data_IF_076550660827
#
_entry.id   IF_076550660827
#
_cell.length_a   1.000
_cell.length_b   1.000
_cell.length_c   1.000
_cell.angle_alpha   90.00
_cell.angle_beta   90.00
_cell.angle_gamma   90.00
#
_symmetry.space_group_name_H-M   'P 1'
#
loop_
_entity.id
_entity.type
_entity.pdbx_description
1 polymer ?
#
# COMPACT_ATOMS: atom_id res chain seq x y z
N UNK A 1 -36.47 -40.39 14.04
CA UNK A 1 -36.87 -39.14 14.19
C UNK A 1 -35.09 -38.49 14.17
N UNK A 2 -34.52 -38.46 13.43
CA UNK A 2 -32.73 -37.92 13.67
C UNK A 2 -33.16 -36.39 14.47
N UNK A 3 -32.45 -36.64 15.31
CA UNK A 3 -32.27 -35.85 16.61
C UNK A 3 -31.07 -34.13 15.71
N UNK A 4 -31.56 -33.48 14.53
CA UNK A 4 -30.94 -32.66 13.97
C UNK A 4 -30.29 -31.39 15.01
N UNK A 5 -29.20 -31.94 15.54
CA UNK A 5 -27.94 -31.15 16.41
C UNK A 5 -28.22 -29.79 15.39
N UNK A 6 -28.90 -28.83 15.66
CA UNK A 6 -28.74 -27.48 15.08
C UNK A 6 -27.33 -26.28 15.85
N UNK A 7 -26.82 -26.65 14.96
CA UNK A 7 -25.30 -25.43 15.20
C UNK A 7 -24.99 -24.21 15.31
N UNK A 8 -23.95 -23.67 15.50
CA UNK A 8 -24.30 -22.53 14.79
C UNK A 8 -23.95 -22.22 13.84
N UNK A 9 -23.71 -22.85 12.74
CA UNK A 9 -23.13 -22.89 11.23
C UNK A 9 -24.35 -23.54 10.03
N UNK A 10 -25.08 -23.68 11.34
CA UNK A 10 -26.98 -24.08 10.63
C UNK A 10 -27.79 -22.67 10.23
N UNK A 11 -27.26 -21.31 11.19
CA UNK A 11 -27.93 -20.47 10.47
C UNK A 11 -27.56 -19.81 9.24
N UNK A 12 -29.19 -19.02 9.01
CA UNK A 12 -29.22 -18.20 7.55
C UNK A 12 -27.85 -17.28 7.46
N UNK A 13 -27.06 -16.89 6.73
CA UNK A 13 -25.81 -15.91 6.76
C UNK A 13 -26.14 -14.49 7.54
N UNK A 14 -27.13 -13.87 7.00
CA UNK A 14 -27.96 -12.60 7.92
C UNK A 14 -27.31 -12.74 9.41
N UNK A 15 -28.16 -14.00 9.90
CA UNK A 15 -27.95 -13.99 11.60
C UNK A 15 -26.22 -13.95 11.62
N UNK A 16 -25.47 -14.60 10.98
CA UNK A 16 -23.81 -14.78 11.08
C UNK A 16 -23.16 -13.46 10.80
N UNK A 17 -23.70 -12.84 9.77
CA UNK A 17 -23.37 -10.88 9.78
C UNK A 17 -23.68 -9.86 11.07
N UNK A 18 -25.20 -10.52 11.77
CA UNK A 18 -25.31 -9.18 12.57
C UNK A 18 -24.46 -10.19 14.32
N UNK A 19 -24.02 -11.41 14.47
CA UNK A 19 -23.40 -11.98 15.13
C UNK A 19 -22.01 -11.23 15.09
N UNK A 20 -21.70 -11.10 13.86
CA UNK A 20 -20.44 -11.00 13.61
C UNK A 20 -20.05 -9.24 14.13
N UNK A 21 -21.26 -8.56 13.86
CA UNK A 21 -21.04 -6.78 13.60
C UNK A 21 -21.37 -6.80 15.29
N UNK A 22 -22.09 -7.36 16.28
CA UNK A 22 -22.16 -7.07 17.56
C UNK A 22 -20.96 -7.85 18.41
N UNK A 23 -20.62 -9.08 18.11
CA UNK A 23 -19.25 -9.89 18.50
C UNK A 23 -18.14 -8.86 18.50
N UNK A 24 -17.66 -8.01 17.51
CA UNK A 24 -16.52 -7.52 17.02
C UNK A 24 -15.05 -8.29 16.87
N UNK A 25 -15.65 -9.65 17.10
CA UNK A 25 -13.94 -10.37 17.47
C UNK A 25 -13.55 -10.56 16.09
N UNK A 26 -11.91 -10.28 15.76
CA UNK A 26 -11.59 -10.31 14.85
C UNK A 26 -11.22 -12.01 14.14
N UNK A 27 -11.37 -12.54 15.29
CA UNK A 27 -10.74 -14.24 15.55
C UNK A 27 -12.13 -15.09 14.83
N UNK A 28 -13.55 -14.68 15.48
CA UNK A 28 -14.52 -15.57 15.04
C UNK A 28 -14.41 -15.99 13.36
N UNK A 29 -14.41 -15.15 12.48
CA UNK A 29 -14.05 -15.29 11.03
C UNK A 29 -12.85 -16.40 10.90
N UNK A 30 -12.26 -17.08 11.72
CA UNK A 30 -10.76 -17.30 11.30
C UNK A 30 -11.00 -18.97 12.02
N UNK A 31 -12.40 -19.11 13.04
CA UNK A 31 -12.82 -20.01 13.66
C UNK A 31 -12.53 -21.28 12.39
N UNK A 32 -13.54 -20.87 11.36
CA UNK A 32 -14.02 -21.89 10.63
C UNK A 32 -13.93 -21.51 8.78
N UNK A 33 -13.69 -22.32 8.24
CA UNK A 33 -13.40 -21.83 6.33
C UNK A 33 -15.14 -21.65 6.19
N UNK A 34 -15.64 -22.03 6.72
CA UNK A 34 -17.42 -21.98 6.06
C UNK A 34 -17.38 -20.43 7.21
N UNK A 35 -17.44 -20.03 7.96
CA UNK A 35 -17.74 -18.57 8.44
C UNK A 35 -16.74 -18.05 7.70
N UNK A 36 -15.69 -18.42 7.68
CA UNK A 36 -14.69 -17.17 6.88
C UNK A 36 -15.12 -17.04 5.18
N UNK A 37 -15.66 -17.39 4.85
CA UNK A 37 -16.34 -17.91 3.03
C UNK A 37 -17.69 -16.64 3.61
N UNK A 38 -18.49 -16.82 4.36
CA UNK A 38 -19.87 -16.32 4.64
C UNK A 38 -19.22 -14.77 4.97
N UNK A 39 -18.63 -14.69 6.07
CA UNK A 39 -18.17 -13.47 6.23
C UNK A 39 -17.32 -12.44 5.23
N UNK A 40 -16.48 -12.86 4.42
CA UNK A 40 -15.87 -12.22 3.39
C UNK A 40 -17.14 -11.77 2.28
N UNK A 41 -18.54 -12.62 2.66
CA UNK A 41 -19.15 -11.85 1.52
C UNK A 41 -20.48 -11.07 2.43
N UNK A 42 -19.99 -11.02 3.66
CA UNK A 42 -20.78 -9.57 4.38
C UNK A 42 -20.97 -8.49 3.76
N UNK A 43 -22.12 -8.16 3.88
CA UNK A 43 -22.54 -6.81 3.49
C UNK A 43 -21.93 -5.75 3.80
N UNK A 44 -21.72 -4.57 2.84
CA UNK A 44 -20.66 -3.35 3.71
C UNK A 44 -20.83 -2.73 4.68
N UNK A 45 -22.50 -2.80 5.19
CA UNK A 45 -23.45 -2.04 6.34
C UNK A 45 -22.32 -2.85 7.54
N UNK A 46 -22.81 -4.36 7.59
CA UNK A 46 -22.11 -5.08 8.47
C UNK A 46 -20.83 -4.89 8.49
N UNK A 47 -20.28 -4.76 7.87
CA UNK A 47 -18.69 -4.28 7.77
C UNK A 47 -18.60 -3.30 8.39
N UNK A 48 -19.02 -1.89 8.09
CA UNK A 48 -19.22 -0.65 8.93
C UNK A 48 -19.51 -0.70 10.08
N UNK A 49 -20.26 -1.43 10.94
CA UNK A 49 -20.69 -1.81 12.16
C UNK A 49 -19.69 -2.44 12.73
N UNK A 50 -18.77 -3.56 12.70
CA UNK A 50 -17.76 -4.09 12.94
C UNK A 50 -16.71 -3.26 13.22
N UNK A 51 -16.23 -2.77 12.06
CA UNK A 51 -15.63 -1.40 12.62
C UNK A 51 -16.13 -0.39 13.43
N UNK A 52 -16.95 0.35 13.44
CA UNK A 52 -17.46 0.95 14.27
C UNK A 52 -17.12 0.56 15.55
N UNK A 53 -17.40 -1.00 15.61
CA UNK A 53 -17.54 -1.50 16.90
C UNK A 53 -16.20 -2.12 17.68
N UNK A 54 -15.26 -1.84 16.88
CA UNK A 54 -13.79 -2.10 17.15
C UNK A 54 -13.12 -0.79 17.75
N UNK A 55 -14.01 -0.06 17.51
CA UNK A 55 -13.47 1.77 17.50
C UNK A 55 -13.87 1.92 18.61
N UNK A 56 -15.03 1.70 19.25
CA UNK A 56 -15.73 2.09 20.37
C UNK A 56 -14.39 2.19 21.58
N UNK A 57 -14.18 3.75 21.85
CA UNK A 57 -14.18 4.43 22.90
C UNK A 57 -14.98 5.61 23.88
N UNK A 58 -14.88 5.51 24.76
CA UNK A 58 -15.80 6.26 25.77
C UNK A 58 -16.13 7.63 25.28
N UNK A 59 -15.40 8.37 24.10
CA UNK A 59 -15.46 10.42 24.06
C UNK A 59 -16.12 10.17 22.79
N UNK A 60 -16.50 11.46 22.02
CA UNK A 60 -16.70 11.97 20.84
C UNK A 60 -15.55 11.64 19.96
N UNK A 61 -14.97 10.63 19.52
CA UNK A 61 -13.89 10.64 18.27
C UNK A 61 -14.15 11.65 17.33
N UNK A 62 -12.92 12.83 17.16
CA UNK A 62 -12.86 12.98 16.11
C UNK A 62 -12.93 12.44 14.75
N UNK A 63 -13.78 12.73 13.58
CA UNK A 63 -14.09 11.86 12.04
C UNK A 63 -13.05 11.49 11.65
N UNK A 64 -11.90 12.24 12.05
CA UNK A 64 -10.58 11.88 11.46
C UNK A 64 -9.69 10.62 11.90
N UNK A 65 -9.88 10.08 12.89
CA UNK A 65 -9.61 9.08 13.92
C UNK A 65 -10.40 7.62 13.75
N UNK A 66 -12.20 8.07 13.05
CA UNK A 66 -12.69 7.08 12.92
C UNK A 66 -12.19 6.48 11.25
N UNK A 67 -12.49 7.24 10.72
CA UNK A 67 -11.78 7.30 8.72
C UNK A 67 -10.29 6.31 9.13
N UNK A 68 -9.11 7.44 9.92
CA UNK A 68 -7.92 6.25 9.91
C UNK A 68 -7.95 5.34 9.91
N UNK A 69 -8.71 4.42 11.30
CA UNK A 69 -8.62 3.54 11.86
C UNK A 69 -9.69 2.57 10.92
N UNK A 70 -10.92 3.08 10.05
CA UNK A 70 -10.83 2.23 8.97
C UNK A 70 -10.38 1.58 8.17
N UNK A 71 -9.44 2.81 7.60
CA UNK A 71 -8.63 2.17 6.84
C UNK A 71 -7.33 1.14 6.54
N UNK A 72 -7.06 1.50 7.96
CA UNK A 72 -6.50 0.18 8.42
C UNK A 72 -6.70 -1.35 8.30
N UNK A 73 -7.97 -1.18 7.94
CA UNK A 73 -8.46 -2.87 7.90
C UNK A 73 -8.73 -2.86 6.83
N UNK A 74 -8.33 -4.23 6.09
CA UNK A 74 -8.57 -4.42 4.70
C UNK A 74 -10.06 -4.59 4.32
N UNK A 75 -10.81 -4.95 5.50
CA UNK A 75 -12.50 -4.91 4.83
C UNK A 75 -13.31 -3.81 4.17
N UNK A 76 -12.07 -2.71 4.79
CA UNK A 76 -12.71 -1.41 4.48
C UNK A 76 -12.37 -0.66 2.57
N UNK A 77 -13.55 -0.69 1.95
CA UNK A 77 -13.93 -0.44 0.61
C UNK A 77 -14.58 0.99 0.68
N UNK A 78 -14.39 1.33 -0.65
CA UNK A 78 -14.98 2.43 -0.97
C UNK A 78 -16.38 2.61 -0.36
N UNK A 79 -17.84 2.21 -1.14
CA UNK A 79 -18.50 1.71 -0.23
C UNK A 79 -19.10 1.69 1.24
N UNK A 80 -17.93 0.97 1.81
CA UNK A 80 -17.88 0.91 3.04
C UNK A 80 -17.40 2.43 3.89
N UNK A 81 -16.58 2.95 3.38
CA UNK A 81 -16.69 4.25 3.62
C UNK A 81 -17.95 5.40 3.80
N UNK A 82 -18.42 5.15 2.34
CA UNK A 82 -19.81 6.11 1.71
C UNK A 82 -20.68 5.73 3.47
N UNK A 83 -20.79 3.89 3.32
CA UNK A 83 -21.77 4.11 4.82
C UNK A 83 -21.68 4.22 5.98
N UNK A 84 -19.76 4.65 6.32
CA UNK A 84 -19.18 4.95 7.54
C UNK A 84 -20.23 6.55 7.85
N UNK A 85 -19.39 7.52 6.23
CA UNK A 85 -19.97 8.81 6.46
C UNK A 85 -21.56 9.36 6.29
N UNK A 86 -22.18 8.34 6.40
CA UNK A 86 -23.62 8.28 6.40
C UNK A 86 -24.15 8.15 7.73
N UNK A 87 -23.08 7.16 8.35
CA UNK A 87 -23.61 6.78 9.72
C UNK A 87 -23.34 8.08 10.96
N UNK A 88 -24.35 8.06 12.18
CA UNK A 88 -23.97 8.87 13.04
C UNK A 88 -22.97 8.34 14.21
N UNK A 89 -22.23 9.14 14.37
CA UNK A 89 -21.93 10.73 14.28
C UNK A 89 -21.51 11.50 13.44
N UNK A 90 -21.28 10.90 12.10
CA UNK A 90 -20.93 11.77 11.08
C UNK A 90 -21.38 12.61 9.82
N UNK A 91 -22.79 12.40 10.17
CA UNK A 91 -24.02 13.24 9.18
C UNK A 91 -23.75 14.36 8.97
N UNK A 92 -22.73 15.18 9.57
CA UNK A 92 -22.71 16.98 8.92
C UNK A 92 -21.48 16.98 8.41
N UNK A 93 -19.93 15.77 8.02
CA UNK A 93 -19.10 16.29 7.39
C UNK A 93 -19.41 17.10 6.00
N UNK A 94 -19.54 18.48 6.00
CA UNK A 94 -19.24 18.98 4.38
C UNK A 94 -18.51 18.70 3.62
N UNK A 95 -18.51 18.24 2.56
CA UNK A 95 -17.64 18.08 1.14
C UNK A 95 -16.03 18.71 1.88
N UNK A 96 -15.91 19.61 2.25
CA UNK A 96 -15.13 20.34 2.32
C UNK A 96 -14.56 20.14 3.76
N UNK A 97 -15.13 19.67 4.93
CA UNK A 97 -14.60 19.31 6.05
C UNK A 97 -14.19 17.94 5.83
N UNK A 98 -14.78 17.10 4.91
CA UNK A 98 -14.27 15.59 4.38
C UNK A 98 -12.75 16.01 3.91
N UNK A 99 -12.62 16.92 2.71
CA UNK A 99 -11.24 17.17 2.40
C UNK A 99 -10.17 17.54 3.28
N UNK A 100 -10.27 18.24 4.16
CA UNK A 100 -9.80 18.70 5.40
C UNK A 100 -9.06 17.48 6.05
N UNK A 101 -9.84 16.24 5.72
CA UNK A 101 -9.26 15.39 7.15
C UNK A 101 -8.20 14.77 6.50
N UNK A 102 -6.98 14.52 6.89
CA UNK A 102 -5.90 13.70 6.66
C UNK A 102 -5.91 12.60 7.51
N UNK A 103 -5.50 11.50 5.75
CA UNK A 103 -5.75 9.84 6.25
C UNK A 103 -4.16 9.31 5.38
N UNK A 104 -3.73 8.49 6.49
CA UNK A 104 -3.03 7.44 5.76
C UNK A 104 -3.69 6.22 5.18
N UNK A 105 -3.31 5.91 4.47
CA UNK A 105 -3.64 4.51 3.80
C UNK A 105 -2.96 3.43 4.31
N UNK A 106 -3.98 2.51 4.97
CA UNK A 106 -3.54 0.90 5.01
C UNK A 106 -2.10 0.54 4.42
N UNK A 107 -1.40 -0.23 5.28
CA UNK A 107 -0.05 -0.73 4.53
C UNK A 107 -0.63 -2.36 4.41
N UNK A 108 -2.00 -2.57 4.30
CA UNK A 108 -2.29 -3.87 3.71
C UNK A 108 -2.74 -3.92 2.14
N UNK A 109 -3.06 -2.07 1.79
CA UNK A 109 -3.06 -2.18 0.48
C UNK A 109 -2.01 -2.47 -0.39
N UNK A 110 -1.00 -2.24 0.04
CA UNK A 110 0.64 -2.21 -0.46
C UNK A 110 0.96 -4.25 -0.36
N UNK A 111 0.46 -4.99 0.13
CA UNK A 111 1.07 -5.88 0.53
C UNK A 111 0.49 -7.11 -0.73
N UNK A 112 -0.20 -7.06 -1.31
CA UNK A 112 -0.23 -7.81 -1.97
C UNK A 112 -0.56 -7.56 -3.73
N UNK A 113 0.18 -6.51 -3.73
CA UNK A 113 0.73 -6.01 -5.08
C UNK A 113 1.13 -7.14 -6.08
N UNK A 114 0.65 -7.18 -7.31
CA UNK A 114 0.58 -8.39 -7.71
C UNK A 114 2.05 -8.56 -8.59
N UNK A 115 2.78 -9.19 -7.92
CA UNK A 115 4.57 -8.71 -8.43
C UNK A 115 4.25 -9.92 -9.92
N UNK A 116 4.67 -9.35 -10.64
CA UNK A 116 5.22 -10.56 -12.18
C UNK A 116 5.80 -11.57 -11.91
N UNK A 117 5.36 -12.54 -12.00
CA UNK A 117 6.31 -13.78 -11.63
C UNK A 117 7.54 -13.18 -12.99
N UNK A 118 8.82 -12.86 -12.10
CA UNK A 118 9.99 -12.92 -12.84
C UNK A 118 10.43 -14.50 -13.63
N UNK A 119 10.21 -14.70 -15.31
CA UNK A 119 9.97 -15.73 -15.82
C UNK A 119 11.31 -16.60 -14.72
N UNK A 120 11.08 -18.33 -14.89
CA UNK A 120 12.06 -19.20 -13.82
C UNK A 120 13.73 -19.10 -14.65
N UNK A 121 14.11 -18.08 -13.33
CA UNK A 121 15.70 -19.02 -13.45
C UNK A 121 15.59 -20.18 -13.35
N UNK A 122 15.53 -20.92 -14.75
CA UNK A 122 16.09 -22.31 -14.74
C UNK A 122 16.74 -23.07 -13.11
N UNK A 123 16.60 -23.16 -12.33
CA UNK A 123 17.24 -24.36 -11.46
C UNK A 123 17.33 -25.31 -11.99
N UNK A 124 17.94 -26.24 -12.42
CA UNK A 124 17.99 -26.99 -12.64
C UNK A 124 17.73 -27.93 -12.07
N UNK A 125 16.89 -28.36 -11.16
CA UNK A 125 17.00 -29.44 -10.12
C UNK A 125 15.32 -30.57 -10.15
N UNK A 126 15.47 -31.61 -10.68
CA UNK A 126 14.58 -32.83 -9.99
C UNK A 126 13.13 -33.16 -10.22
N UNK A 127 12.99 -34.02 -11.16
CA UNK A 127 11.42 -34.71 -11.32
C UNK A 127 10.99 -35.05 -10.27
N UNK A 128 10.75 -34.61 -9.26
CA UNK A 128 9.74 -34.80 -8.21
C UNK A 128 9.45 -33.72 -7.00
N UNK A 129 8.03 -32.82 -7.53
CA UNK A 129 7.38 -32.27 -6.11
C UNK A 129 5.67 -31.63 -7.20
N UNK A 130 4.80 -32.43 -6.36
CA UNK A 130 3.80 -31.85 -6.62
C UNK A 130 3.83 -30.09 -6.98
N UNK A 131 2.84 -29.49 -7.64
CA UNK A 131 2.54 -28.41 -7.87
C UNK A 131 2.04 -27.60 -6.58
N UNK A 132 2.66 -27.45 -5.73
CA UNK A 132 1.84 -26.99 -4.52
C UNK A 132 1.14 -25.84 -4.62
N UNK A 133 0.18 -25.76 -4.97
CA UNK A 133 -1.26 -25.14 -5.11
C UNK A 133 -0.84 -24.01 -3.66
N UNK A 134 -0.62 -22.80 -3.84
CA UNK A 134 -0.29 -21.69 -3.17
C UNK A 134 -1.70 -20.99 -3.04
N UNK A 135 -2.42 -21.94 -1.91
CA UNK A 135 -3.40 -21.55 -0.76
C UNK A 135 -2.33 -20.00 -0.27
N UNK A 136 -2.59 -19.31 -1.25
CA UNK A 136 -2.25 -17.90 -0.52
C UNK A 136 -4.13 -17.06 -0.10
N UNK A 137 -4.04 -17.56 0.92
CA UNK A 137 -5.44 -16.43 0.96
C UNK A 137 -5.70 -15.13 0.72
N UNK A 138 -5.81 -15.11 -0.94
CA UNK A 138 -5.89 -13.85 -1.44
C UNK A 138 -7.30 -12.87 -1.13
N UNK A 139 -7.62 -12.54 -0.12
CA UNK A 139 -8.73 -11.82 0.26
C UNK A 139 -8.47 -10.40 -0.24
N UNK A 140 -7.23 -9.93 -1.17
CA UNK A 140 -6.80 -8.92 -1.94
C UNK A 140 -6.90 -9.04 -3.51
N UNK A 141 -7.15 -9.91 -3.46
CA UNK A 141 -7.25 -9.98 -5.00
C UNK A 141 -8.27 -9.45 -5.75
N UNK A 142 -9.41 -8.57 -4.92
CA UNK A 142 -10.69 -7.46 -5.86
C UNK A 142 -10.02 -6.23 -5.77
N UNK A 143 -9.60 -5.79 -4.83
CA UNK A 143 -9.52 -3.99 -5.04
C UNK A 143 -7.45 -3.87 -5.36
N UNK A 144 -8.36 -2.91 -6.92
CA UNK A 144 -7.77 -2.05 -7.43
C UNK A 144 -6.94 -1.09 -6.79
N UNK A 145 -6.12 -1.42 -6.28
CA UNK A 145 -5.08 -0.48 -5.11
C UNK A 145 -4.79 1.66 -5.74
N UNK A 146 -4.80 1.29 -7.07
CA UNK A 146 -5.49 2.80 -7.98
C UNK A 146 -6.10 3.16 -7.54
N UNK A 147 -7.01 2.76 -8.56
CA UNK A 147 -8.68 3.17 -8.21
C UNK A 147 -9.15 3.23 -6.88
N UNK A 148 -8.76 2.67 -6.07
CA UNK A 148 -9.10 2.97 -4.60
C UNK A 148 -8.62 4.39 -4.29
N UNK A 149 -7.46 4.78 -4.34
CA UNK A 149 -6.69 5.84 -3.75
C UNK A 149 -7.12 6.58 -4.96
N UNK A 150 -7.68 6.88 -5.77
CA UNK A 150 -8.01 7.99 -6.85
C UNK A 150 -9.81 8.44 -5.44
N UNK A 151 -10.12 7.32 -5.21
CA UNK A 151 -11.46 7.68 -4.60
C UNK A 151 -11.24 8.49 -3.47
N UNK A 152 -10.14 7.65 -2.89
CA UNK A 152 -9.45 8.60 -1.55
C UNK A 152 -9.14 10.14 -1.94
N UNK A 153 -8.31 10.34 -2.95
CA UNK A 153 -8.00 11.74 -3.03
C UNK A 153 -9.16 12.66 -3.67
N UNK A 154 -10.14 12.06 -3.88
CA UNK A 154 -11.23 12.89 -4.33
C UNK A 154 -11.83 13.35 -3.05
N UNK A 155 -11.82 12.53 -1.94
CA UNK A 155 -12.39 12.46 -0.96
C UNK A 155 -11.83 13.17 0.24
N UNK A 156 -10.82 13.06 0.68
CA UNK A 156 -9.90 13.20 1.81
C UNK A 156 -8.87 13.61 1.30
N UNK A 157 -7.93 14.68 1.90
CA UNK A 157 -6.70 14.40 1.78
C UNK A 157 -5.45 13.40 2.20
N UNK A 158 -4.46 12.76 1.09
CA UNK A 158 -4.14 11.74 1.58
C UNK A 158 -2.05 12.57 2.08
N UNK A 159 -1.94 11.49 3.70
CA UNK A 159 -0.87 12.16 4.47
C UNK A 159 -0.48 10.77 4.00
N UNK A 160 1.34 11.00 4.43
CA UNK A 160 2.06 9.58 4.56
C UNK A 160 2.99 9.64 5.02
N UNK A 161 2.39 9.17 6.49
CA UNK A 161 3.70 8.89 7.63
C UNK A 161 5.01 8.62 7.12
N UNK A 162 6.47 9.08 7.41
CA UNK A 162 7.93 8.26 6.90
C UNK A 162 8.45 6.86 7.15
N UNK A 163 6.93 6.49 7.59
CA UNK A 163 7.34 4.86 7.68
C UNK A 163 6.32 4.41 6.54
N UNK A 164 5.12 4.74 6.66
CA UNK A 164 4.26 4.17 5.21
C UNK A 164 4.58 4.64 4.12
N UNK A 165 5.09 5.42 3.62
CA UNK A 165 5.80 6.49 2.60
C UNK A 165 6.81 5.22 1.99
N UNK A 166 7.90 5.01 2.91
CA UNK A 166 8.97 3.91 2.82
C UNK A 166 8.09 2.81 2.09
N UNK A 167 6.99 2.17 2.62
CA UNK A 167 6.78 0.81 2.95
C UNK A 167 6.28 0.98 1.77
N UNK A 168 5.14 1.80 1.09
CA UNK A 168 4.77 2.02 0.04
C UNK A 168 5.01 2.13 -1.24
N UNK A 169 5.77 2.96 -1.24
CA UNK A 169 6.88 3.17 -2.46
C UNK A 169 7.79 2.04 -2.45
N UNK A 170 8.45 1.26 -1.39
CA UNK A 170 9.01 -0.17 -1.60
C UNK A 170 7.96 -1.51 -2.54
N UNK A 171 7.40 -0.96 -1.97
CA UNK A 171 6.15 -2.39 -2.69
C UNK A 171 6.10 -2.17 -4.17
N UNK A 172 5.92 -0.73 -4.65
CA UNK A 172 5.87 -0.61 -5.92
C UNK A 172 6.89 -0.84 -6.50
N UNK A 173 7.88 -0.38 -6.34
CA UNK A 173 8.99 -0.97 -6.67
C UNK A 173 9.16 -2.34 -7.31
N UNK A 174 8.66 -3.15 -6.15
CA UNK A 174 9.08 -4.67 -5.96
C UNK A 174 8.06 -4.99 -7.01
N UNK A 175 6.75 -4.68 -7.21
CA UNK A 175 5.56 -5.02 -8.26
C UNK A 175 6.05 -4.78 -9.54
N UNK A 176 6.90 -3.81 -9.96
CA UNK A 176 7.39 -3.70 -11.37
C UNK A 176 6.47 -2.61 -11.69
N UNK A 177 6.97 -2.25 -13.27
CA UNK A 177 6.41 -1.37 -14.11
C UNK A 177 4.79 -0.90 -14.23
N UNK A 178 4.26 -1.91 -14.28
CA UNK A 178 2.61 -2.11 -14.17
C UNK A 178 2.29 -1.63 -12.80
N UNK A 179 3.07 -1.14 -11.70
CA UNK A 179 2.51 -0.04 -10.82
C UNK A 179 3.19 1.36 -10.76
N UNK A 180 4.15 1.76 -11.68
CA UNK A 180 4.29 3.09 -12.30
C UNK A 180 3.33 3.96 -11.99
N UNK A 181 2.06 4.11 -12.27
CA UNK A 181 1.25 4.91 -12.21
C UNK A 181 0.29 5.58 -10.23
N UNK A 182 0.76 4.18 -9.77
CA UNK A 182 0.54 3.93 -8.49
C UNK A 182 1.87 4.73 -7.33
N UNK A 183 2.85 4.76 -8.45
CA UNK A 183 4.34 5.40 -7.32
C UNK A 183 4.45 6.98 -7.91
N UNK A 184 3.81 7.22 -8.85
CA UNK A 184 3.46 8.79 -9.75
C UNK A 184 2.56 8.94 -8.31
N UNK A 185 1.37 8.03 -8.36
CA UNK A 185 0.16 9.22 -7.23
C UNK A 185 0.59 9.10 -6.07
N UNK A 186 1.23 8.32 -5.57
CA UNK A 186 2.16 8.18 -4.09
C UNK A 186 3.01 9.21 -3.88
N UNK A 187 4.09 9.60 -5.07
CA UNK A 187 4.64 10.75 -4.96
C UNK A 187 4.38 12.12 -5.45
N UNK A 188 3.09 11.88 -6.15
CA UNK A 188 2.06 13.25 -5.81
C UNK A 188 1.79 13.95 -5.26
N UNK A 189 1.06 13.16 -4.19
CA UNK A 189 0.52 13.08 -2.64
C UNK A 189 1.47 13.65 -1.54
N UNK A 190 2.91 13.57 -1.84
CA UNK A 190 3.52 13.82 -0.75
C UNK A 190 4.97 12.41 -0.16
N UNK A 191 4.42 11.18 -0.79
CA UNK A 191 5.19 10.08 -0.14
C UNK A 191 6.68 10.32 -0.85
N UNK A 192 7.66 10.57 0.58
CA UNK A 192 8.96 10.39 0.29
C UNK A 192 9.44 9.51 0.28
N UNK A 193 10.17 9.33 -0.71
CA UNK A 193 11.28 8.67 -1.12
C UNK A 193 12.77 8.45 -0.69
N UNK A 194 12.98 8.97 0.28
CA UNK A 194 14.14 8.96 1.34
C UNK A 194 13.74 8.58 2.31
N UNK A 195 12.80 8.33 2.66
CA UNK A 195 12.33 7.66 4.06
C UNK A 195 12.74 6.29 4.57
N UNK A 196 13.42 5.93 5.62
CA UNK A 196 13.52 4.86 6.11
C UNK A 196 15.47 4.11 5.50
N UNK A 197 16.05 5.15 5.65
CA UNK A 197 17.57 5.27 5.13
C UNK A 197 17.28 4.77 3.26
N UNK A 198 16.63 5.65 2.41
CA UNK A 198 16.50 5.58 1.07
C UNK A 198 15.89 4.15 1.05
N UNK A 199 14.88 3.16 1.82
CA UNK A 199 14.89 1.89 1.47
C UNK A 199 14.28 1.71 0.50
N UNK A 200 13.21 2.57 -0.57
CA UNK A 200 12.66 2.42 -1.56
C UNK A 200 13.85 2.13 -3.07
N UNK A 201 14.21 3.52 -2.80
CA UNK A 201 15.85 3.86 -3.60
C UNK A 201 17.10 2.42 -3.53
N UNK A 202 17.04 1.67 -2.90
CA UNK A 202 18.21 0.72 -2.20
C UNK A 202 17.02 -0.33 -2.94
N UNK A 203 15.89 -0.63 -3.45
CA UNK A 203 15.14 -1.90 -3.61
C UNK A 203 15.15 -1.33 -5.43
N UNK A 204 14.64 -0.52 -5.61
CA UNK A 204 14.57 0.00 -6.65
C UNK A 204 16.48 -0.16 -7.80
N UNK A 205 17.70 0.32 -7.18
CA UNK A 205 18.74 -0.09 -7.63
C UNK A 205 18.80 -1.66 -7.21
N UNK A 206 18.31 -2.60 -6.79
CA UNK A 206 18.53 -3.58 -6.64
C UNK A 206 17.74 -4.49 -7.37
N UNK A 207 17.15 -4.13 -7.82
CA UNK A 207 15.95 -4.58 -8.91
C UNK A 207 16.51 -3.95 -10.42
N UNK A 208 17.77 -2.90 -10.50
CA UNK A 208 17.74 -2.45 -11.74
C UNK A 208 16.70 -1.96 -12.45
N UNK A 209 15.45 -1.37 -11.86
CA UNK A 209 14.71 -0.29 -12.57
C UNK A 209 15.19 0.85 -12.18
N UNK A 210 15.59 1.30 -13.32
CA UNK A 210 16.32 2.61 -13.64
C UNK A 210 14.92 3.77 -14.05
N UNK A 211 14.00 3.36 -14.76
CA UNK A 211 12.62 4.24 -14.63
C UNK A 211 11.88 4.35 -13.43
N UNK A 212 12.14 3.60 -12.25
CA UNK A 212 11.59 3.82 -10.94
C UNK A 212 12.54 4.95 -10.01
N UNK A 213 13.65 4.32 -10.61
CA UNK A 213 14.72 5.62 -9.74
C UNK A 213 14.47 6.74 -10.60
N UNK A 214 14.26 7.27 -11.74
CA UNK A 214 13.94 8.37 -11.74
C UNK A 214 12.64 8.86 -12.02
N UNK A 215 11.69 8.32 -11.84
CA UNK A 215 10.67 9.03 -11.10
C UNK A 215 10.57 9.32 -9.98
N UNK A 216 11.09 8.74 -9.27
CA UNK A 216 11.31 8.75 -7.61
C UNK A 216 12.34 9.93 -7.38
N UNK A 217 13.79 10.03 -7.72
CA UNK A 217 14.95 10.95 -7.80
C UNK A 217 14.26 12.32 -8.14
N UNK A 218 14.04 12.64 -9.70
CA UNK A 218 13.92 13.56 -10.30
C UNK A 218 12.12 14.01 -10.09
N UNK A 219 11.98 15.06 -9.95
CA UNK A 219 10.49 15.85 -9.55
C UNK A 219 9.70 15.93 -11.11
N UNK A 220 8.55 15.67 -11.07
CA UNK A 220 7.55 16.00 -11.93
C UNK A 220 7.47 17.28 -12.10
N UNK A 221 7.29 17.80 -13.16
CA UNK A 221 6.81 19.38 -13.35
C UNK A 221 5.65 19.26 -12.41
N UNK A 222 4.68 18.49 -12.79
CA UNK A 222 3.11 18.61 -12.32
C UNK A 222 3.33 18.95 -10.91
N UNK A 223 4.09 18.81 -10.55
CA UNK A 223 4.34 18.88 -8.36
C UNK A 223 4.77 20.60 -8.18
N UNK A 224 5.27 21.00 -8.68
CA UNK A 224 5.65 22.84 -9.22
C UNK A 224 4.33 23.90 -9.15
N UNK A 225 2.86 23.19 -9.70
CA UNK A 225 1.79 24.06 -10.03
C UNK A 225 1.11 24.33 -8.44
N UNK A 226 1.48 23.29 -7.44
CA UNK A 226 0.53 23.50 -6.10
C UNK A 226 1.89 24.14 -5.09
N UNK A 227 2.65 24.52 -5.16
CA UNK A 227 3.67 25.15 -4.52
C UNK A 227 3.42 26.13 -5.14
N UNK A 228 3.17 27.30 -4.57
CA UNK A 228 3.33 29.34 -4.19
C UNK A 228 3.27 29.99 -5.69
N UNK A 229 2.96 31.16 -5.29
CA UNK A 229 2.55 32.05 -6.59
C UNK A 229 3.66 32.59 -6.90
N UNK A 230 4.11 32.69 -8.54
CA UNK A 230 5.30 33.62 -8.84
C UNK A 230 6.41 33.61 -8.15
N UNK A 231 7.05 33.06 -8.76
CA UNK A 231 8.48 33.30 -9.16
C UNK A 231 9.40 31.93 -10.46
N UNK A 232 9.79 33.02 -11.50
CA UNK A 232 11.47 32.36 -12.60
C UNK A 232 11.22 30.66 -11.94
N UNK A 233 10.78 29.82 -12.88
CA UNK A 233 11.36 28.24 -13.14
C UNK A 233 12.70 28.32 -12.90
N UNK A 234 12.69 27.99 -11.48
CA UNK A 234 13.97 27.36 -10.75
C UNK A 234 14.47 25.83 -11.68
N UNK A 235 15.66 25.40 -11.78
CA UNK A 235 16.11 24.30 -11.85
C UNK A 235 15.46 23.25 -10.89
N UNK A 236 14.68 22.21 -11.47
CA UNK A 236 14.57 20.82 -10.80
C UNK A 236 15.06 20.42 -10.03
N UNK A 237 15.86 20.94 -8.76
CA UNK A 237 16.56 20.37 -7.51
C UNK A 237 16.03 18.74 -7.28
N UNK A 238 16.83 17.63 -7.23
CA UNK A 238 16.60 16.72 -7.04
C UNK A 238 15.51 16.05 -5.80
N UNK A 239 14.06 15.25 -5.70
CA UNK A 239 13.29 15.53 -4.57
C UNK A 239 14.22 14.76 -3.56
N UNK A 240 15.39 13.88 -3.87
CA UNK A 240 16.20 13.19 -3.14
C UNK A 240 17.37 13.10 -3.33
N UNK A 241 17.92 13.18 -2.53
CA UNK A 241 19.71 12.90 -2.94
C UNK A 241 20.59 11.47 -3.03
N UNK A 242 20.48 10.72 -3.90
CA UNK A 242 20.97 9.62 -3.84
C UNK A 242 22.07 9.42 -2.64
N UNK A 243 22.22 8.25 -1.92
CA UNK A 243 22.64 7.72 -1.06
C UNK A 243 23.97 6.82 -1.52
N UNK A 244 25.39 6.86 -1.06
CA UNK A 244 26.41 5.99 -1.38
C UNK A 244 26.44 4.30 -1.36
N UNK A 245 24.93 4.30 -0.02
CA UNK A 245 24.32 2.98 0.30
C UNK A 245 23.68 2.45 -0.96
N UNK A 246 22.95 3.20 -1.94
CA UNK A 246 22.02 2.92 -2.98
C UNK A 246 22.99 2.40 -4.28
N UNK A 247 24.41 3.23 -4.54
CA UNK A 247 25.08 2.85 -5.63
C UNK A 247 25.65 1.51 -5.05
N UNK A 248 25.86 0.89 -3.44
CA UNK A 248 26.22 -0.22 -3.44
C UNK A 248 25.24 -1.48 -3.92
N UNK A 249 23.93 -1.19 -3.80
CA UNK A 249 23.42 -1.96 -3.84
C UNK A 249 23.16 -2.30 -5.50
N UNK A 250 22.97 -1.36 -6.35
CA UNK A 250 23.22 -1.30 -7.58
C UNK A 250 24.59 -1.58 -8.07
N UNK A 251 25.52 -1.87 -7.61
CA UNK A 251 26.85 -2.24 -8.05
C UNK A 251 26.70 -4.07 -7.69
N UNK A 252 26.17 -4.37 -6.28
CA UNK A 252 26.25 -5.56 -5.51
C UNK A 252 25.06 -6.23 -6.93
N UNK A 253 23.69 -5.48 -7.47
CA UNK A 253 23.13 -6.01 -8.22
C UNK A 253 23.54 -6.27 -10.07
N UNK A 254 25.00 -5.90 -10.17
CA UNK A 254 25.28 -5.75 -11.35
C UNK A 254 24.60 -5.03 -12.32
N UNK A 255 24.08 -4.33 -12.02
CA UNK A 255 23.14 -3.39 -12.55
C UNK A 255 24.33 -2.04 -13.30
N UNK A 256 24.61 -2.18 -14.12
CA UNK A 256 25.51 -0.98 -14.73
C UNK A 256 24.96 0.13 -15.13
N UNK A 257 24.07 -0.41 -16.00
CA UNK A 257 23.28 1.26 -16.47
C UNK A 257 23.01 2.30 -14.88
N UNK A 258 22.06 1.45 -14.12
CA UNK A 258 22.17 2.22 -12.79
C UNK A 258 23.17 2.99 -12.21
N UNK A 259 24.44 2.11 -12.12
CA UNK A 259 25.37 2.73 -11.27
C UNK A 259 26.08 4.06 -12.32
N UNK A 260 26.39 4.05 -13.29
CA UNK A 260 26.51 4.77 -14.40
C UNK A 260 25.26 5.99 -14.33
N UNK A 261 24.47 5.57 -14.43
CA UNK A 261 23.11 7.16 -14.08
C UNK A 261 24.02 7.76 -12.36
N UNK A 262 23.93 7.04 -11.96
CA UNK A 262 24.52 7.43 -10.57
C UNK A 262 25.37 8.63 -10.07
N UNK A 263 26.80 7.96 -11.14
CA UNK A 263 28.11 8.22 -10.60
C UNK A 263 28.07 9.78 -12.05
N UNK A 264 27.22 9.25 -13.43
CA UNK A 264 27.04 10.25 -14.14
C UNK A 264 26.43 11.95 -13.93
N UNK A 265 25.08 11.25 -14.06
CA UNK A 265 24.07 12.59 -14.04
C UNK A 265 23.82 12.47 -12.29
N UNK A 266 24.21 11.96 -11.36
CA UNK A 266 23.92 12.63 -9.62
C UNK A 266 24.78 12.50 -9.10
N UNK A 267 26.06 12.56 -9.68
CA UNK A 267 27.07 12.43 -9.00
C UNK A 267 27.88 11.96 -7.94
N UNK A 268 27.01 11.09 -7.28
CA UNK A 268 27.15 10.19 -6.13
C UNK A 268 29.20 9.40 -5.85
N UNK A 269 29.71 9.83 -5.19
CA UNK A 269 30.95 9.57 -4.94
C UNK A 269 30.85 7.99 -4.66
N UNK A 270 31.59 7.16 -5.28
CA UNK A 270 31.39 6.17 -5.41
C UNK A 270 32.87 5.51 -3.69
N UNK A 271 32.19 4.87 -3.07
CA UNK A 271 33.44 4.65 -2.20
C UNK A 271 34.53 3.48 -2.52
N UNK A 272 35.93 3.51 -1.38
CA UNK A 272 36.52 2.56 -2.53
C UNK A 272 36.53 0.86 -2.67
N UNK A 273 35.32 0.34 -1.84
CA UNK A 273 34.77 -0.87 -2.05
C UNK A 273 33.94 -1.28 -3.53
N UNK A 274 33.13 -0.10 -3.98
CA UNK A 274 32.17 0.04 -4.47
C UNK A 274 33.10 0.01 -6.40
N UNK A 275 34.31 0.73 -6.18
CA UNK A 275 35.41 0.77 -7.11
C UNK A 275 36.08 -0.40 -7.46
N UNK A 276 36.24 -0.84 -6.72
CA UNK A 276 36.74 -2.50 -7.00
C UNK A 276 36.04 -3.51 -7.70
N UNK A 277 34.30 -3.40 -7.07
CA UNK A 277 33.56 -3.93 -7.86
C UNK A 277 32.74 -3.76 -9.08
N UNK A 278 33.29 -2.12 -9.75
CA UNK A 278 32.73 -1.58 -10.81
C UNK A 278 34.28 -2.12 -11.34
N UNK A 279 35.15 -2.34 -11.63
CA UNK A 279 36.90 -2.87 -12.13
C UNK A 279 36.16 -4.29 -12.20
N UNK A 280 35.91 -5.05 -12.06
CA UNK A 280 35.30 -6.57 -11.44
C UNK A 280 34.48 -6.73 -12.10
N UNK A 281 33.81 -5.69 -12.84
CA UNK A 281 32.12 -6.48 -13.31
C UNK A 281 31.77 -6.54 -14.75
#
# INVERSE_FOLDING_TARGET
MHDRRTGLLDLPAELLFEILANSTSADLPLVNKHLLHTFHYAPPSCRAYFILGRIKSPAPLAPELIIESALSYPICTETVLDFLEHMRPQVLLSRSRLKAIRVSPGRWLFRNLLSQLKPKRRRKHGPSSAPALLFSSSTNSRINPLAFLESLERRYTLEFSVAGSAFALAMCVRAGPAQYPLLQLLLRNGADPGAKSCLPLKIAAASGDLDALKLMIESSPDQQAQGTTGGKRRRVEDRVQPTTKVLLEAVKGKHIEVAEWLIHEKGVVPDMATMRMLQNA
#
